data_IF_064230997809
#
_entry.id   IF_064230997809
#
_cell.length_a   1.000
_cell.length_b   1.000
_cell.length_c   1.000
_cell.angle_alpha   90.00
_cell.angle_beta   90.00
_cell.angle_gamma   90.00
#
_symmetry.space_group_name_H-M   'P 1'
#
loop_
_entity.id
_entity.type
_entity.pdbx_description
1 polymer ?
#
# COMPACT_ATOMS: atom_id res chain seq x y z
N UNK A 1 12.56 7.84 -30.82
CA UNK A 1 13.50 9.28 -30.91
C UNK A 1 14.16 9.09 -32.17
N UNK A 2 14.60 9.47 -32.91
CA UNK A 2 15.63 10.00 -33.49
C UNK A 2 16.92 10.59 -33.14
N UNK A 3 17.94 10.73 -33.49
CA UNK A 3 19.20 10.94 -33.40
C UNK A 3 18.85 12.92 -34.06
N UNK A 4 18.38 13.08 -35.34
CA UNK A 4 17.80 14.11 -36.25
C UNK A 4 17.21 14.48 -34.75
N UNK A 5 16.10 14.19 -34.74
CA UNK A 5 14.75 15.14 -33.78
C UNK A 5 15.48 15.06 -31.73
N UNK A 6 16.41 14.97 -31.96
CA UNK A 6 17.38 15.01 -30.75
C UNK A 6 18.38 16.41 -30.60
N UNK A 7 18.84 16.51 -31.80
CA UNK A 7 20.38 16.75 -32.77
C UNK A 7 19.59 18.39 -32.95
N UNK A 8 18.11 18.06 -33.12
CA UNK A 8 17.75 19.68 -33.82
C UNK A 8 17.11 20.12 -32.68
N UNK A 9 16.59 19.24 -31.71
CA UNK A 9 15.88 20.06 -29.89
C UNK A 9 17.26 20.95 -29.19
N UNK A 10 18.09 20.14 -29.44
CA UNK A 10 19.23 20.21 -28.04
C UNK A 10 20.52 20.97 -28.74
N UNK A 11 20.40 21.06 -29.99
CA UNK A 11 22.22 21.85 -31.08
C UNK A 11 21.42 22.17 -31.97
N UNK A 12 20.34 22.53 -31.97
CA UNK A 12 19.99 23.73 -33.43
C UNK A 12 19.65 23.09 -34.45
N UNK A 13 20.06 21.63 -34.55
CA UNK A 13 20.29 20.79 -35.98
C UNK A 13 21.73 20.60 -36.24
N UNK A 14 22.65 21.14 -35.22
CA UNK A 14 24.15 21.37 -35.60
C UNK A 14 24.41 19.64 -35.37
N UNK A 15 25.21 18.91 -36.35
CA UNK A 15 25.45 17.46 -36.51
C UNK A 15 24.66 16.88 -37.49
N UNK A 16 23.61 17.65 -37.70
CA UNK A 16 22.84 16.62 -38.37
C UNK A 16 23.22 16.51 -39.91
N UNK A 17 23.39 14.68 -40.50
CA UNK A 17 23.68 14.57 -42.01
C UNK A 17 22.81 13.70 -42.27
N UNK A 18 22.95 12.88 -43.22
CA UNK A 18 22.21 12.05 -43.82
C UNK A 18 22.13 11.10 -43.43
N UNK A 19 23.64 10.57 -43.51
CA UNK A 19 24.12 9.56 -42.45
C UNK A 19 23.61 9.09 -40.80
N UNK A 20 22.99 10.23 -40.33
CA UNK A 20 22.79 10.27 -39.09
C UNK A 20 21.54 10.33 -38.64
N UNK A 21 20.81 11.08 -39.63
CA UNK A 21 19.17 11.04 -39.90
C UNK A 21 17.86 10.38 -39.26
N UNK A 22 17.85 9.25 -39.52
CA UNK A 22 17.19 8.17 -39.11
C UNK A 22 17.81 7.18 -38.31
N UNK A 23 18.69 7.86 -37.80
CA UNK A 23 18.95 6.72 -36.82
C UNK A 23 18.55 6.64 -35.37
N UNK A 24 18.44 5.76 -34.62
CA UNK A 24 17.73 5.77 -33.45
C UNK A 24 18.49 6.25 -32.66
N UNK A 25 17.79 6.35 -31.50
CA UNK A 25 18.45 6.99 -30.24
C UNK A 25 19.63 6.18 -29.20
N UNK A 26 18.78 4.57 -29.49
CA UNK A 26 19.14 3.52 -28.64
C UNK A 26 20.20 3.05 -29.43
N UNK A 27 20.52 3.11 -30.52
CA UNK A 27 21.74 3.13 -31.63
C UNK A 27 22.60 3.99 -31.69
N UNK A 28 22.52 5.13 -31.42
CA UNK A 28 23.45 6.08 -30.86
C UNK A 28 24.32 6.56 -29.91
N UNK A 29 23.35 5.78 -28.72
CA UNK A 29 24.06 5.34 -27.44
C UNK A 29 24.98 4.44 -26.88
N UNK A 30 24.66 3.51 -27.92
CA UNK A 30 25.60 2.36 -28.11
C UNK A 30 27.56 2.75 -28.47
N UNK A 31 27.45 3.52 -29.91
CA UNK A 31 28.43 4.08 -29.87
C UNK A 31 28.16 5.52 -30.84
N UNK A 32 28.71 6.59 -29.94
CA UNK A 32 28.46 7.87 -30.45
C UNK A 32 29.21 8.33 -31.36
N UNK A 33 30.59 7.93 -30.82
CA UNK A 33 31.51 8.73 -32.20
C UNK A 33 31.14 7.92 -33.44
N UNK A 34 30.59 6.84 -34.07
CA UNK A 34 30.53 6.36 -35.14
C UNK A 34 29.34 7.36 -35.79
N UNK A 35 28.45 8.49 -35.11
CA UNK A 35 27.47 9.26 -35.76
C UNK A 35 28.30 10.25 -35.30
N UNK A 36 28.63 11.04 -34.83
CA UNK A 36 29.19 11.97 -34.62
C UNK A 36 30.71 12.39 -34.42
N UNK A 37 31.48 12.65 -35.16
CA UNK A 37 33.09 12.59 -35.41
C UNK A 37 33.50 14.32 -35.36
N UNK A 38 32.51 15.13 -35.24
CA UNK A 38 33.32 16.37 -34.02
C UNK A 38 33.46 15.72 -32.91
N UNK A 39 34.48 15.94 -32.18
CA UNK A 39 35.18 15.86 -30.68
C UNK A 39 34.54 16.71 -29.79
N UNK A 40 34.24 17.93 -30.17
CA UNK A 40 33.93 19.15 -29.31
C UNK A 40 32.13 19.09 -29.32
N UNK A 41 31.63 18.99 -29.90
CA UNK A 41 30.34 19.29 -30.38
C UNK A 41 29.83 17.39 -29.29
N UNK A 42 30.80 16.17 -29.59
CA UNK A 42 30.46 15.09 -28.91
C UNK A 42 30.67 15.44 -27.61
N UNK A 43 32.21 16.11 -27.04
CA UNK A 43 31.79 16.30 -26.06
C UNK A 43 31.03 17.26 -25.04
N UNK A 44 30.62 18.37 -25.80
CA UNK A 44 29.67 19.18 -25.01
C UNK A 44 27.94 18.13 -24.96
N UNK A 45 27.81 17.39 -26.43
CA UNK A 45 26.44 16.04 -26.35
C UNK A 45 26.50 15.85 -24.60
N UNK A 46 27.46 14.78 -24.68
CA UNK A 46 27.89 14.24 -23.36
C UNK A 46 28.07 14.46 -22.33
N UNK A 47 28.43 15.76 -21.87
CA UNK A 47 28.15 16.99 -20.73
C UNK A 47 26.89 17.35 -20.48
N UNK A 48 26.02 17.63 -21.49
CA UNK A 48 24.76 18.33 -21.34
C UNK A 48 23.82 16.97 -20.35
N UNK A 49 23.46 17.37 -19.08
CA UNK A 49 21.95 16.61 -18.52
C UNK A 49 21.15 16.12 -19.11
N UNK A 50 20.80 16.61 -20.62
CA UNK A 50 19.93 15.64 -21.42
C UNK A 50 20.13 14.67 -21.93
N UNK A 51 21.61 14.56 -22.29
CA UNK A 51 22.55 13.54 -22.77
C UNK A 51 22.14 12.48 -21.95
N UNK A 52 22.51 12.76 -20.53
CA UNK A 52 22.45 11.79 -19.28
C UNK A 52 21.35 11.24 -18.84
N UNK A 53 19.95 11.95 -19.12
CA UNK A 53 18.39 11.99 -18.98
C UNK A 53 17.84 10.76 -19.63
N UNK A 54 18.21 11.03 -20.74
CA UNK A 54 18.01 10.35 -22.05
C UNK A 54 18.40 9.13 -22.25
N UNK A 55 20.32 9.16 -22.01
CA UNK A 55 20.91 7.53 -22.05
C UNK A 55 19.95 7.13 -20.86
N UNK A 56 19.73 7.34 -19.48
CA UNK A 56 19.10 6.83 -18.61
C UNK A 56 17.66 6.08 -19.05
N UNK A 57 16.87 7.36 -19.42
CA UNK A 57 15.60 6.54 -20.01
C UNK A 57 15.49 5.60 -21.25
N UNK A 58 16.43 5.81 -22.37
CA UNK A 58 16.67 4.69 -22.73
C UNK A 58 17.18 3.54 -22.66
N UNK A 59 18.24 3.65 -21.36
CA UNK A 59 18.93 2.51 -21.10
C UNK A 59 18.05 1.63 -19.96
N UNK A 60 16.96 2.46 -18.77
CA UNK A 60 15.64 2.03 -18.34
C UNK A 60 14.41 1.61 -19.46
N UNK A 61 14.57 2.39 -19.88
CA UNK A 61 13.59 1.03 -21.33
C UNK A 61 14.40 -0.40 -21.32
N UNK A 62 15.05 -0.26 -21.88
CA UNK A 62 16.24 -1.52 -21.94
C UNK A 62 16.54 -2.60 -20.72
N UNK A 63 16.75 -1.90 -19.82
CA UNK A 63 17.18 -2.60 -18.23
C UNK A 63 14.87 -3.17 -18.18
N UNK A 64 14.49 -2.61 -18.36
CA UNK A 64 12.69 -2.55 -17.75
C UNK A 64 12.16 -3.47 -18.96
N UNK A 65 12.67 -3.62 -20.35
CA UNK A 65 12.56 -4.39 -21.41
C UNK A 65 12.26 -6.03 -21.22
N UNK A 66 12.83 -6.60 -20.48
CA UNK A 66 12.78 -8.00 -19.82
C UNK A 66 11.99 -8.11 -18.64
N UNK A 67 11.99 -7.44 -18.09
CA UNK A 67 10.54 -7.63 -16.67
C UNK A 67 9.61 -6.91 -17.35
N UNK A 68 9.18 -6.01 -18.43
CA UNK A 68 7.92 -5.75 -19.01
C UNK A 68 7.46 -7.08 -19.76
N UNK A 69 8.48 -7.55 -20.52
CA UNK A 69 7.90 -9.36 -21.29
C UNK A 69 7.30 -10.50 -20.88
N UNK A 70 8.23 -10.53 -19.15
CA UNK A 70 8.24 -11.57 -18.22
C UNK A 70 6.89 -11.18 -17.96
N UNK A 71 5.95 -9.84 -17.63
CA UNK A 71 4.97 -9.16 -17.10
C UNK A 71 3.82 -9.71 -18.23
N UNK A 72 4.19 -9.31 -19.70
CA UNK A 72 3.38 -9.53 -20.94
C UNK A 72 2.83 -10.90 -20.99
N UNK A 73 4.44 -12.05 -20.91
CA UNK A 73 4.12 -13.36 -20.65
C UNK A 73 3.08 -13.63 -19.07
N UNK A 74 2.96 -12.68 -18.60
CA UNK A 74 1.92 -13.47 -17.56
C UNK A 74 0.41 -12.52 -17.54
N UNK A 75 0.42 -12.50 -18.50
CA UNK A 75 -1.17 -12.07 -18.97
C UNK A 75 -1.30 -10.22 -18.67
N UNK A 76 -0.24 -9.40 -17.99
CA UNK A 76 -0.45 -8.21 -17.42
C UNK A 76 -0.28 -7.38 -18.33
N UNK A 77 -0.44 -7.34 -19.48
CA UNK A 77 -0.87 -6.74 -21.04
C UNK A 77 -2.15 -6.26 -21.11
N UNK A 78 -3.30 -7.07 -20.64
CA UNK A 78 -4.44 -6.85 -20.53
C UNK A 78 -5.85 -6.79 -19.94
N UNK A 79 -6.61 -6.44 -19.72
CA UNK A 79 -7.82 -6.50 -18.29
C UNK A 79 -7.55 -7.41 -17.65
N UNK A 80 -8.66 -8.48 -18.39
CA UNK A 80 -8.30 -9.66 -18.25
C UNK A 80 -7.34 -10.59 -17.69
N UNK A 81 -6.35 -10.82 -17.94
CA UNK A 81 -4.51 -11.18 -17.83
C UNK A 81 -4.27 -10.58 -16.87
N UNK A 82 -4.57 -9.20 -16.48
CA UNK A 82 -4.01 -8.54 -15.28
C UNK A 82 -4.92 -9.15 -13.80
N UNK A 83 -6.22 -9.09 -14.41
CA UNK A 83 -7.61 -9.74 -13.44
C UNK A 83 -6.70 -10.57 -12.78
N UNK A 84 -6.25 -11.53 -13.46
CA UNK A 84 -5.92 -13.11 -13.17
C UNK A 84 -4.99 -13.22 -12.66
N UNK A 85 -3.60 -12.17 -12.75
CA UNK A 85 -2.34 -11.98 -12.20
C UNK A 85 -2.35 -11.47 -10.98
N UNK A 86 -3.38 -10.88 -10.60
CA UNK A 86 -3.98 -10.11 -9.55
C UNK A 86 -4.27 -10.19 -8.59
N UNK A 87 -5.40 -11.56 -8.67
CA UNK A 87 -5.83 -12.87 -8.15
C UNK A 87 -4.75 -14.16 -7.59
N UNK A 88 -3.66 -14.88 -8.79
CA UNK A 88 -2.75 -14.88 -8.53
C UNK A 88 -1.93 -14.54 -7.46
N UNK A 89 -1.51 -13.51 -7.60
CA UNK A 89 -0.69 -12.48 -6.53
C UNK A 89 -1.37 -12.80 -5.00
N UNK A 90 -2.61 -12.01 -5.07
CA UNK A 90 -2.95 -12.39 -3.86
C UNK A 90 -3.27 -13.25 -2.98
N UNK A 91 -3.66 -15.05 -4.15
CA UNK A 91 -3.50 -16.01 -3.32
C UNK A 91 -2.11 -16.40 -2.66
N UNK A 92 -1.25 -16.30 -3.48
CA UNK A 92 0.04 -16.26 -3.06
C UNK A 92 0.73 -15.48 -1.72
N UNK A 93 0.42 -14.47 -1.28
CA UNK A 93 0.56 -13.78 -0.36
C UNK A 93 -0.79 -14.18 0.57
N UNK A 94 -1.52 -14.25 0.21
CA UNK A 94 -2.84 -15.10 1.62
C UNK A 94 -2.05 -16.24 2.01
N UNK A 95 -1.04 -17.08 1.51
CA UNK A 95 -0.74 -18.84 1.20
C UNK A 95 0.37 -18.66 2.28
N UNK A 96 1.41 -17.33 2.12
CA UNK A 96 2.85 -17.02 2.59
C UNK A 96 2.29 -16.19 4.19
N UNK A 97 1.44 -15.50 4.18
CA UNK A 97 0.79 -14.90 5.57
C UNK A 97 0.12 -15.93 6.28
N UNK A 98 -0.44 -17.15 5.90
CA UNK A 98 -0.89 -18.33 6.36
C UNK A 98 0.28 -19.08 7.23
N UNK A 99 0.87 -19.23 6.02
CA UNK A 99 2.20 -20.12 6.61
C UNK A 99 2.71 -19.65 8.05
N UNK A 100 3.30 -18.12 7.92
CA UNK A 100 3.52 -17.41 9.09
C UNK A 100 3.13 -17.28 10.21
N UNK A 101 1.43 -17.27 10.12
CA UNK A 101 0.60 -17.11 11.17
C UNK A 101 0.35 -18.17 11.81
N UNK A 102 0.63 -19.43 11.42
CA UNK A 102 0.65 -20.80 11.50
C UNK A 102 1.56 -21.21 12.75
N UNK A 103 2.99 -20.66 12.17
CA UNK A 103 4.41 -21.20 12.49
C UNK A 103 4.00 -20.27 14.05
N UNK A 104 3.84 -19.05 14.12
CA UNK A 104 3.96 -18.11 15.34
C UNK A 104 2.48 -19.12 16.28
N UNK A 105 1.62 -19.29 15.50
CA UNK A 105 0.54 -20.24 16.44
C UNK A 105 1.30 -21.44 17.20
N UNK A 106 2.20 -22.11 16.10
CA UNK A 106 2.56 -23.25 17.05
C UNK A 106 3.58 -22.95 17.38
N UNK A 107 4.64 -21.98 17.63
CA UNK A 107 5.32 -21.44 18.36
C UNK A 107 4.83 -20.64 20.31
N UNK A 108 3.70 -20.14 20.44
CA UNK A 108 2.78 -19.67 20.91
C UNK A 108 2.47 -20.48 21.85
N UNK A 109 2.34 -22.27 21.20
CA UNK A 109 1.88 -22.90 21.98
C UNK A 109 2.79 -24.31 22.68
N UNK A 110 3.95 -23.74 22.17
CA UNK A 110 4.96 -24.25 22.74
C UNK A 110 5.24 -23.27 24.54
N UNK A 111 4.92 -23.76 25.44
CA UNK A 111 5.71 -22.88 27.00
C UNK A 111 7.04 -22.49 26.92
N UNK A 112 8.20 -22.36 26.27
CA UNK A 112 9.59 -22.32 26.40
C UNK A 112 9.22 -21.42 27.38
N UNK A 113 8.51 -20.91 28.54
CA UNK A 113 8.41 -19.96 29.75
C UNK A 113 7.21 -20.43 30.76
N UNK A 114 6.85 -21.19 31.22
CA UNK A 114 5.87 -21.43 32.44
C UNK A 114 6.05 -20.04 33.86
N UNK A 115 5.42 -19.43 32.73
CA UNK A 115 5.16 -17.94 33.49
C UNK A 115 3.94 -18.28 34.03
N UNK A 116 3.63 -17.91 35.60
CA UNK A 116 2.31 -17.97 36.28
C UNK A 116 1.40 -16.62 35.73
N UNK A 117 0.36 -17.05 35.61
CA UNK A 117 -0.73 -15.68 34.88
C UNK A 117 -0.38 -14.69 36.03
N UNK A 118 -0.37 -13.83 35.72
CA UNK A 118 -0.03 -12.47 36.50
C UNK A 118 -1.78 -12.12 36.40
N UNK A 119 -2.20 -12.19 37.72
CA UNK A 119 -3.66 -11.62 38.13
C UNK A 119 -3.58 -9.88 38.08
N UNK A 120 -4.25 -9.13 37.30
CA UNK A 120 -4.39 -7.79 36.77
C UNK A 120 -5.79 -7.40 37.65
N UNK A 121 -5.37 -7.96 39.45
CA UNK A 121 -6.41 -7.64 40.77
C UNK A 121 -6.69 -6.29 40.49
N UNK A 122 -7.02 -5.27 39.16
CA UNK A 122 -7.19 -3.86 39.28
C UNK A 122 -8.28 -2.83 38.05
N UNK A 123 -7.39 -4.11 36.88
CA UNK A 123 -7.69 -3.34 35.47
C UNK A 123 -9.10 -3.14 34.89
N UNK A 124 -10.03 -4.31 35.99
CA UNK A 124 -11.77 -4.29 35.47
C UNK A 124 -12.34 -3.04 35.78
N UNK A 125 -11.91 -3.04 37.68
CA UNK A 125 -12.89 -1.54 38.34
C UNK A 125 -12.47 0.05 37.58
N UNK A 126 -11.22 0.00 37.29
CA UNK A 126 -11.05 1.09 36.34
C UNK A 126 -12.03 1.37 35.29
N UNK A 127 -12.16 0.05 34.09
CA UNK A 127 -13.29 0.47 33.25
C UNK A 127 -15.00 0.50 33.59
N UNK A 128 -15.22 -0.26 35.03
CA UNK A 128 -16.32 -0.01 35.41
C UNK A 128 -16.51 1.67 35.83
N UNK A 129 -15.71 2.23 36.83
CA UNK A 129 -15.49 3.73 37.00
C UNK A 129 -15.28 4.83 36.39
N UNK A 130 -15.03 4.61 35.20
CA UNK A 130 -15.11 5.32 34.03
C UNK A 130 -16.65 6.39 33.42
N UNK A 131 -17.06 7.00 34.36
CA UNK A 131 -17.99 7.74 33.70
C UNK A 131 -18.44 7.99 33.13
N UNK A 132 -19.41 7.51 31.44
CA UNK A 132 -19.87 7.82 30.75
C UNK A 132 -20.62 9.13 30.52
N UNK A 133 -20.31 9.53 29.36
CA UNK A 133 -21.30 10.79 29.00
C UNK A 133 -21.74 10.55 27.96
N UNK A 134 -22.78 10.30 27.56
CA UNK A 134 -23.22 10.43 26.09
C UNK A 134 -24.06 11.87 25.43
N UNK A 135 -24.02 12.12 24.33
CA UNK A 135 -24.64 13.22 24.05
C UNK A 135 -26.29 12.68 23.26
N UNK A 136 -26.93 13.30 23.97
CA UNK A 136 -28.26 13.79 23.66
C UNK A 136 -28.88 14.46 22.58
N UNK A 137 -29.77 14.23 21.30
CA UNK A 137 -30.31 15.33 20.51
C UNK A 137 -31.27 15.99 21.23
N UNK A 138 -31.32 17.02 21.15
CA UNK A 138 -32.88 18.10 21.77
C UNK A 138 -34.06 17.71 20.94
N UNK A 139 -35.42 17.58 21.20
CA UNK A 139 -36.14 17.30 20.40
C UNK A 139 -36.56 18.44 19.72
N UNK A 140 -36.87 18.45 18.11
CA UNK A 140 -37.45 19.50 17.39
C UNK A 140 -38.81 19.90 17.24
N UNK A 141 -39.01 20.81 19.04
CA UNK A 141 -40.12 21.03 18.98
C UNK A 141 -40.41 22.35 19.80
N UNK A 142 -40.58 23.70 19.22
CA UNK A 142 -40.61 24.70 19.48
C UNK A 142 -39.75 26.00 19.52
N UNK A 143 -39.97 26.70 18.82
CA UNK A 143 -39.56 28.10 18.29
C UNK A 143 -38.19 28.53 19.58
N UNK A 144 -36.80 28.20 19.02
CA UNK A 144 -36.25 29.34 19.52
C UNK A 144 -34.79 30.04 18.41
N UNK A 145 -34.54 30.94 17.85
CA UNK A 145 -33.97 31.15 17.16
C UNK A 145 -32.43 30.48 17.00
N UNK A 146 -32.22 30.05 15.56
CA UNK A 146 -31.13 29.91 15.01
C UNK A 146 -29.65 30.50 16.30
N UNK A 147 -29.06 29.80 16.88
CA UNK A 147 -27.68 29.86 17.42
C UNK A 147 -26.73 28.18 17.84
N UNK A 148 -26.07 27.81 17.02
CA UNK A 148 -25.88 26.58 16.77
C UNK A 148 -26.17 25.34 17.38
N UNK A 149 -26.11 24.31 16.15
CA UNK A 149 -26.30 22.79 16.60
C UNK A 149 -25.55 22.29 17.79
N UNK A 150 -26.41 22.30 19.49
CA UNK A 150 -25.53 22.33 20.42
C UNK A 150 -26.04 20.74 21.22
N UNK A 151 -25.20 19.89 20.73
CA UNK A 151 -25.39 18.51 21.73
C UNK A 151 -25.39 18.75 23.16
N UNK A 152 -26.18 18.01 23.77
CA UNK A 152 -25.88 18.23 25.31
C UNK A 152 -25.30 16.93 25.51
N UNK A 153 -24.50 17.19 26.47
CA UNK A 153 -23.55 15.89 27.16
C UNK A 153 -24.81 15.65 28.61
N UNK A 154 -25.30 14.82 28.84
CA UNK A 154 -25.43 14.02 30.18
C UNK A 154 -24.65 13.22 30.86
N UNK A 155 -24.13 13.25 32.05
CA UNK A 155 -23.85 12.06 32.90
C UNK A 155 -24.69 10.95 33.22
N UNK A 156 -25.05 9.84 32.89
CA UNK A 156 -26.28 8.82 32.83
C UNK A 156 -25.18 6.86 32.66
N UNK A 157 -26.62 6.55 33.70
CA UNK A 157 -26.01 4.89 33.79
C UNK A 157 -26.73 4.52 32.80
N UNK A 158 -25.81 3.29 32.01
CA UNK A 158 -26.19 2.16 31.46
C UNK A 158 -27.15 1.51 31.26
N UNK A 159 -28.55 1.91 30.08
CA UNK A 159 -29.91 1.10 30.32
C UNK A 159 -29.59 -0.32 30.48
N UNK A 160 -28.66 -1.03 30.40
CA UNK A 160 -28.21 -2.37 30.86
C UNK A 160 -27.39 -2.18 31.43
N UNK A 161 -27.79 -2.77 32.86
CA UNK A 161 -26.63 -3.45 33.89
C UNK A 161 -26.39 -4.60 33.74
N UNK A 162 -25.73 -5.24 33.52
CA UNK A 162 -25.00 -6.70 33.13
C UNK A 162 -25.20 -7.28 34.34
N UNK A 163 -25.83 -8.62 35.26
CA UNK A 163 -25.57 -9.02 35.78
C UNK A 163 -24.37 -10.25 36.27
N UNK A 164 -23.60 -9.43 36.80
CA UNK A 164 -22.16 -10.96 36.92
C UNK A 164 -22.50 -12.07 37.54
N UNK A 165 -22.82 -13.38 37.03
CA UNK A 165 -22.71 -14.69 37.94
C UNK A 165 -21.59 -14.75 38.24
N UNK A 166 -21.12 -14.95 39.19
CA UNK A 166 -19.54 -15.37 39.62
C UNK A 166 -19.94 -17.49 39.22
N UNK A 167 -18.60 -17.18 37.87
CA UNK A 167 -17.95 -18.82 37.75
C UNK A 167 -17.29 -18.90 38.51
N UNK A 168 -17.39 -20.28 39.52
CA UNK A 168 -16.66 -20.71 39.99
C UNK A 168 -15.86 -21.83 39.61
N UNK A 169 -15.55 -21.45 38.30
CA UNK A 169 -14.87 -22.68 37.86
C UNK A 169 -13.79 -22.13 36.60
N UNK A 170 -12.42 -21.90 36.78
CA UNK A 170 -11.64 -20.83 35.75
C UNK A 170 -11.25 -22.37 35.00
N UNK A 171 -12.37 -22.42 34.06
CA UNK A 171 -12.03 -23.16 32.61
C UNK A 171 -11.22 -22.69 31.77
N UNK A 172 -9.97 -22.73 31.59
CA UNK A 172 -9.09 -22.42 30.72
C UNK A 172 -9.22 -22.41 29.01
N UNK A 173 -9.94 -21.89 28.95
CA UNK A 173 -10.45 -21.21 26.77
C UNK A 173 -10.72 -19.53 26.95
N UNK A 174 -9.35 -19.28 26.74
CA UNK A 174 -9.49 -17.68 26.01
C UNK A 174 -10.03 -18.15 24.27
N UNK A 175 -11.07 -18.34 24.04
CA UNK A 175 -11.80 -18.45 22.56
C UNK A 175 -11.51 -17.12 22.44
N UNK A 176 -11.00 -16.51 21.74
CA UNK A 176 -10.88 -15.18 20.49
C UNK A 176 -12.62 -14.51 20.30
N UNK A 177 -12.71 -13.68 20.10
CA UNK A 177 -13.67 -12.76 19.87
C UNK A 177 -14.33 -13.41 18.95
N UNK A 178 -15.98 -14.38 19.41
CA UNK A 178 -16.74 -14.77 18.27
C UNK A 178 -18.10 -13.87 18.82
N UNK A 179 -18.15 -12.81 17.49
CA UNK A 179 -19.25 -12.04 17.65
C UNK A 179 -20.23 -12.84 17.48
N UNK A 180 -21.63 -12.73 18.63
CA UNK A 180 -22.76 -13.15 18.33
C UNK A 180 -23.31 -12.84 16.76
N UNK A 181 -23.45 -13.45 15.83
CA UNK A 181 -24.13 -13.38 14.62
C UNK A 181 -25.42 -14.23 15.31
N UNK A 182 -26.12 -13.08 15.18
CA UNK A 182 -27.76 -12.90 15.34
C UNK A 182 -28.12 -13.99 14.03
N UNK A 183 -28.50 -15.85 14.84
CA UNK A 183 -29.34 -15.96 13.66
C UNK A 183 -30.55 -15.23 13.95
N UNK A 184 -31.38 -15.40 12.49
CA UNK A 184 -32.40 -15.40 12.18
C UNK A 184 -32.65 -16.48 11.09
N UNK A 185 -32.99 -17.18 11.04
CA UNK A 185 -34.76 -17.44 10.81
C UNK A 185 -35.73 -18.77 11.66
N UNK A 186 -36.77 -18.83 11.61
CA UNK A 186 -37.60 -18.08 10.71
C UNK A 186 -38.70 -17.50 10.85
#
# INVERSE_FOLDING_TARGET
MKLSDYLTRELDGRGVVDTNRDVLLEEFFKDPTKYIHDKGALNEIQASDRYLSMKRAVKGEAIFDEDIRKLCDKGVNNPPGWSLAAAEAKAAVHNSNKHFLDAAAGEARNPTTTSAPEKLEGCYESVHNARRSHAVELPDGVERKKTGMGMGVREGKPEQSWTYKKLTTLSKRMTLCSNPVRHLPC
#
